data_IF_045963323509
#
_entry.id   IF_045963323509
#
_cell.length_a   1.000
_cell.length_b   1.000
_cell.length_c   1.000
_cell.angle_alpha   90.00
_cell.angle_beta   90.00
_cell.angle_gamma   90.00
#
_symmetry.space_group_name_H-M   'P 1'
#
loop_
_entity.id
_entity.type
_entity.pdbx_description
1 polymer ?
#
# COMPACT_ATOMS: atom_id res chain seq x y z
N UNK A 1 -1.30 -23.96 -6.15
CA UNK A 1 -1.61 -22.59 -5.97
C UNK A 1 -0.86 -22.16 -4.76
N UNK A 2 -0.22 -20.95 -4.54
CA UNK A 2 0.81 -20.39 -3.57
C UNK A 2 0.17 -20.35 -2.53
N UNK A 3 0.37 -19.88 -1.47
CA UNK A 3 -0.22 -19.61 0.08
C UNK A 3 -0.48 -18.11 -0.31
N UNK A 4 0.28 -17.21 -0.97
CA UNK A 4 0.05 -15.80 -1.07
C UNK A 4 -1.23 -15.76 -1.91
N UNK A 5 -1.33 -16.28 -2.63
CA UNK A 5 -2.64 -16.54 -3.78
C UNK A 5 -4.01 -16.80 -3.22
N UNK A 6 -3.60 -17.55 -2.03
CA UNK A 6 -4.55 -18.14 -1.28
C UNK A 6 -4.89 -17.03 -0.31
N UNK A 7 -4.07 -16.40 0.31
CA UNK A 7 -3.83 -15.41 1.07
C UNK A 7 -4.76 -14.11 0.41
N UNK A 8 -3.94 -13.27 -0.22
CA UNK A 8 -4.20 -12.05 -0.74
C UNK A 8 -5.31 -12.19 -1.88
N UNK A 9 -5.87 -13.08 -2.59
CA UNK A 9 -6.76 -13.16 -3.80
C UNK A 9 -8.16 -13.60 -3.38
N UNK A 10 -7.84 -15.14 -2.82
CA UNK A 10 -9.11 -15.44 -2.39
C UNK A 10 -9.58 -15.30 -1.07
N UNK A 11 -8.88 -14.74 -0.37
CA UNK A 11 -8.97 -14.19 1.28
C UNK A 11 -9.62 -13.05 0.87
N UNK A 12 -9.26 -11.89 -0.26
CA UNK A 12 -9.86 -10.50 -0.53
C UNK A 12 -11.45 -10.90 -1.33
N UNK A 13 -11.38 -11.72 -2.07
CA UNK A 13 -12.49 -11.83 -2.86
C UNK A 13 -14.06 -12.57 -1.84
N UNK A 14 -13.38 -13.63 -0.82
CA UNK A 14 -14.18 -13.78 0.65
C UNK A 14 -14.55 -12.38 1.55
N UNK A 15 -13.65 -11.53 1.50
CA UNK A 15 -14.13 -10.27 2.87
C UNK A 15 -14.79 -9.44 1.18
N UNK A 16 -14.83 -9.44 -0.04
CA UNK A 16 -15.80 -8.94 -0.30
C UNK A 16 -16.78 -8.87 -0.65
N UNK A 17 -17.40 -10.65 -0.73
CA UNK A 17 -18.43 -11.46 -0.57
C UNK A 17 -19.12 -11.02 0.85
N UNK A 18 -18.15 -11.21 2.03
CA UNK A 18 -18.60 -10.75 3.16
C UNK A 18 -19.43 -9.36 2.95
N UNK A 19 -18.61 -8.38 2.78
CA UNK A 19 -19.41 -6.66 2.71
C UNK A 19 -20.47 -6.52 1.71
N UNK A 20 -20.35 -7.44 0.47
CA UNK A 20 -22.06 -7.12 0.14
C UNK A 20 -22.94 -8.11 0.87
N UNK A 21 -22.82 -8.95 1.35
CA UNK A 21 -23.56 -9.75 1.77
C UNK A 21 -23.98 -8.63 3.56
N UNK A 22 -22.93 -8.10 4.13
CA UNK A 22 -23.37 -7.43 5.32
C UNK A 22 -24.07 -6.02 4.64
N UNK A 23 -23.84 -5.81 3.57
CA UNK A 23 -24.49 -4.40 3.08
C UNK A 23 -23.95 -3.55 3.66
N UNK A 24 -22.60 -3.33 3.80
CA UNK A 24 -21.40 -2.37 4.19
C UNK A 24 -21.30 -1.51 3.65
N UNK A 25 -21.50 -0.33 4.06
CA UNK A 25 -21.19 1.06 3.39
C UNK A 25 -20.04 1.52 2.56
N UNK A 26 -19.85 1.66 3.31
CA UNK A 26 -18.25 1.82 3.20
C UNK A 26 -16.74 0.66 3.49
N UNK A 27 -16.16 0.63 3.06
CA UNK A 27 -14.85 -0.36 2.84
C UNK A 27 -13.64 0.03 2.47
N UNK A 28 -12.72 0.09 3.38
CA UNK A 28 -11.49 0.18 3.13
C UNK A 28 -10.09 -0.70 2.90
N UNK A 29 -9.46 -1.15 1.56
CA UNK A 29 -8.30 -1.90 1.42
C UNK A 29 -6.85 -1.10 1.50
N UNK A 30 -6.59 -2.46 2.25
CA UNK A 30 -4.83 -1.70 2.99
C UNK A 30 -4.13 -2.51 1.67
N UNK A 31 -3.56 -1.99 0.42
CA UNK A 31 -2.53 -2.25 -0.72
C UNK A 31 -1.45 -2.11 -0.31
N UNK A 32 -0.32 -2.31 -1.50
CA UNK A 32 1.03 -1.30 -1.30
C UNK A 32 1.29 -0.82 -2.30
N UNK A 33 2.19 -0.08 -2.23
CA UNK A 33 3.33 0.52 -3.57
C UNK A 33 3.96 -0.56 -4.58
N UNK A 34 4.24 -1.81 -4.12
CA UNK A 34 4.38 -2.50 -4.79
C UNK A 34 3.98 -3.28 -5.87
N UNK A 35 2.32 -2.39 -6.09
CA UNK A 35 1.60 -3.10 -7.55
C UNK A 35 1.98 -2.35 -8.30
N UNK A 36 2.65 -0.47 -8.14
CA UNK A 36 2.98 -0.18 -9.56
C UNK A 36 4.20 -0.29 -9.49
N UNK A 37 5.36 -0.99 -9.03
CA UNK A 37 6.54 -1.63 -9.36
C UNK A 37 6.79 -2.53 -10.15
N UNK A 38 7.74 -2.22 -10.79
CA UNK A 38 8.49 -3.78 -12.14
C UNK A 38 9.63 -4.05 -11.35
N UNK A 39 10.24 -3.87 -9.92
CA UNK A 39 11.18 -4.20 -9.18
C UNK A 39 12.19 -4.29 -9.97
N UNK A 40 12.45 -3.31 -11.03
CA UNK A 40 13.62 -3.25 -11.92
C UNK A 40 14.45 -1.90 -12.15
N UNK A 41 13.13 -1.01 -11.86
CA UNK A 41 13.62 0.74 -12.09
C UNK A 41 12.66 1.37 -10.89
N UNK A 42 13.40 2.05 -10.16
CA UNK A 42 13.43 2.72 -8.60
C UNK A 42 12.14 3.73 -9.08
N UNK A 43 10.89 3.46 -8.12
CA UNK A 43 9.99 4.04 -8.28
C UNK A 43 10.38 5.84 -7.91
N UNK A 44 10.01 6.79 -8.71
CA UNK A 44 10.44 8.43 -7.97
C UNK A 44 9.26 8.99 -8.06
N UNK A 45 8.75 9.83 -7.00
CA UNK A 45 7.54 10.30 -6.90
C UNK A 45 6.40 9.48 -7.77
N UNK A 46 6.26 8.44 -7.07
CA UNK A 46 5.15 7.55 -8.28
C UNK A 46 3.70 8.71 -7.40
N UNK A 47 2.81 8.45 -8.25
CA UNK A 47 1.69 9.06 -8.27
C UNK A 47 0.92 8.05 -8.44
N UNK A 48 -0.69 8.10 -8.21
CA UNK A 48 -1.19 7.27 -8.46
C UNK A 48 -1.95 7.32 -10.36
N UNK A 49 -1.36 8.16 -11.06
CA UNK A 49 -1.54 7.87 -12.23
C UNK A 49 -0.82 6.63 -12.95
N UNK A 50 -0.04 6.28 -11.85
CA UNK A 50 1.25 4.94 -12.24
C UNK A 50 0.53 3.73 -12.81
N UNK A 51 0.78 3.18 -13.99
CA UNK A 51 -0.04 1.76 -14.07
C UNK A 51 0.22 1.01 -13.03
N UNK A 52 -0.87 0.09 -12.67
CA UNK A 52 -0.57 -1.35 -12.36
C UNK A 52 -0.07 -2.24 -12.51
N UNK A 53 1.32 -3.15 -12.55
CA UNK A 53 1.93 -4.33 -12.85
C UNK A 53 1.51 -5.41 -12.43
N UNK A 54 1.35 -5.82 -14.18
CA UNK A 54 0.93 -7.35 -13.46
C UNK A 54 1.67 -8.53 -14.79
N UNK A 55 1.77 -9.86 -14.59
CA UNK A 55 2.18 -10.60 -15.34
C UNK A 55 4.01 -10.18 -15.71
N UNK A 56 4.26 -10.52 -16.81
CA UNK A 56 5.32 -10.39 -17.34
C UNK A 56 6.48 -9.47 -16.84
N UNK A 57 5.63 -8.40 -16.93
CA UNK A 57 6.47 -6.93 -16.59
C UNK A 57 6.88 -6.89 -14.65
N UNK A 58 6.44 -8.03 -13.78
CA UNK A 58 7.10 -8.37 -12.67
C UNK A 58 7.60 -9.47 -13.12
N UNK A 59 8.65 -9.35 -13.64
CA UNK A 59 9.81 -10.54 -14.15
C UNK A 59 10.05 -11.34 -12.24
N UNK A 60 10.16 -12.71 -12.25
CA UNK A 60 10.10 -13.53 -10.72
C UNK A 60 11.30 -12.86 -10.36
N UNK A 61 11.45 -11.92 -9.64
CA UNK A 61 12.72 -11.93 -8.36
C UNK A 61 12.54 -12.64 -7.25
N UNK A 62 12.70 -13.90 -6.96
CA UNK A 62 12.81 -14.41 -5.63
C UNK A 62 11.47 -14.62 -4.84
N UNK A 63 10.45 -15.36 -5.35
CA UNK A 63 9.59 -16.35 -4.95
C UNK A 63 8.57 -16.19 -4.16
N UNK A 64 8.57 -15.13 -2.85
CA UNK A 64 7.66 -14.93 -1.73
C UNK A 64 7.05 -13.08 -2.08
N UNK A 65 8.24 -11.95 -2.41
CA UNK A 65 8.16 -10.95 -2.80
C UNK A 65 6.85 -10.65 -3.92
N UNK A 66 7.37 -11.48 -4.70
CA UNK A 66 6.54 -10.85 -5.78
C UNK A 66 5.21 -11.66 -6.48
N UNK A 67 5.29 -13.04 -5.51
CA UNK A 67 3.85 -13.66 -5.39
C UNK A 67 2.87 -12.57 -4.57
N UNK A 68 3.47 -11.91 -3.35
CA UNK A 68 2.65 -11.00 -2.75
C UNK A 68 2.13 -9.61 -4.03
N UNK A 69 3.38 -9.24 -4.69
CA UNK A 69 2.92 -7.86 -5.68
C UNK A 69 1.64 -8.33 -6.62
N UNK A 70 2.01 -9.41 -7.27
CA UNK A 70 0.91 -9.80 -8.47
C UNK A 70 -0.33 -10.17 -7.54
N UNK A 71 -0.52 -10.95 -7.02
CA UNK A 71 -1.56 -11.38 -6.22
C UNK A 71 -1.89 -9.94 -5.20
N UNK A 72 -1.92 -9.06 -5.09
CA UNK A 72 -1.98 -7.50 -4.42
C UNK A 72 -2.62 -6.91 -5.44
N UNK A 73 -1.65 -6.78 -6.72
CA UNK A 73 -2.65 -5.92 -8.06
C UNK A 73 -4.21 -7.26 -7.95
N UNK A 74 -3.88 -7.79 -8.44
CA UNK A 74 -5.35 -8.72 -9.25
C UNK A 74 -6.19 -8.61 -7.56
N UNK A 75 -5.73 -8.32 -6.26
CA UNK A 75 -6.48 -8.42 -5.90
C UNK A 75 -7.25 -6.92 -5.39
N UNK A 76 -6.40 -6.00 -5.31
CA UNK A 76 -6.61 -4.32 -5.80
C UNK A 76 -7.63 -4.12 -6.93
N UNK A 77 -7.58 -4.69 -8.04
CA UNK A 77 -8.04 -4.05 -9.24
C UNK A 77 -9.63 -5.34 -9.06
N UNK A 78 -9.69 -6.92 -8.44
CA UNK A 78 -10.88 -6.85 -8.00
C UNK A 78 -11.70 -5.83 -6.86
N UNK A 79 -10.89 -5.47 -5.93
CA UNK A 79 -11.77 -4.84 -4.96
C UNK A 79 -12.30 -3.55 -5.07
N UNK A 80 -11.20 -2.98 -6.23
CA UNK A 80 -11.94 -1.72 -7.07
C UNK A 80 -12.99 -1.60 -7.99
N UNK A 81 -13.43 -2.63 -8.52
CA UNK A 81 -14.12 -2.92 -9.45
C UNK A 81 -15.91 -3.23 -8.93
N UNK A 82 -15.54 -3.50 -7.91
CA UNK A 82 -16.98 -3.37 -6.56
C UNK A 82 -17.19 -2.39 -5.99
N UNK A 83 -16.47 -1.09 -6.16
CA UNK A 83 -17.09 0.30 -6.14
C UNK A 83 -18.46 0.59 -6.42
N UNK A 84 -19.39 0.85 -5.99
CA UNK A 84 -20.91 1.28 -6.34
C UNK A 84 -21.17 0.02 -7.54
N UNK A 85 -20.60 -1.17 -7.61
CA UNK A 85 -21.16 -1.95 -8.51
C UNK A 85 -22.90 -2.18 -8.45
N UNK A 86 -23.14 -2.65 -9.59
CA UNK A 86 -24.63 -3.06 -10.02
C UNK A 86 -25.45 -3.40 -8.38
N UNK A 87 -25.22 -4.68 -8.70
CA UNK A 87 -25.54 -5.73 -7.32
C UNK A 87 -25.50 -4.94 -6.00
N UNK A 88 -24.35 -3.99 -5.67
CA UNK A 88 -23.72 -3.02 -4.67
C UNK A 88 -24.04 -1.41 -4.46
N UNK A 89 -24.87 -0.97 -5.25
CA UNK A 89 -24.33 0.89 -5.72
C UNK A 89 -24.29 1.65 -4.36
N UNK A 90 -24.34 0.94 -3.27
CA UNK A 90 -24.58 1.44 -1.50
C UNK A 90 -22.75 1.43 -1.37
N UNK A 91 -22.38 0.59 -1.95
CA UNK A 91 -20.53 0.51 -1.31
C UNK A 91 -19.76 1.83 -1.61
N UNK A 92 -19.46 2.04 -1.10
CA UNK A 92 -17.78 3.14 -1.54
C UNK A 92 -16.41 2.35 -1.05
N UNK A 93 -15.87 2.66 -1.66
CA UNK A 93 -14.24 1.56 -1.75
C UNK A 93 -13.37 2.78 -1.71
N UNK A 94 -12.26 2.57 -1.01
CA UNK A 94 -10.92 3.02 -0.70
C UNK A 94 -9.71 2.49 -0.64
N UNK A 95 -8.50 2.52 -1.73
CA UNK A 95 -7.41 1.55 -1.54
C UNK A 95 -6.26 2.47 -0.98
N UNK A 96 -5.70 1.97 0.14
CA UNK A 96 -4.35 2.70 0.52
C UNK A 96 -3.24 2.26 0.26
N UNK A 97 -2.24 2.76 -0.45
CA UNK A 97 -0.66 2.37 -0.66
C UNK A 97 0.32 2.74 -0.35
N UNK A 98 0.51 2.16 1.29
CA UNK A 98 1.83 2.93 1.89
C UNK A 98 2.98 2.05 0.72
N UNK A 99 3.60 2.88 1.10
CA UNK A 99 5.13 2.73 0.54
C UNK A 99 6.29 1.85 1.62
N UNK A 100 6.21 0.63 1.08
CA UNK A 100 6.71 -0.29 1.90
C UNK A 100 8.52 -0.12 1.25
N UNK A 101 9.51 -0.02 2.13
CA UNK A 101 11.06 -0.22 2.06
C UNK A 101 11.49 -1.39 1.35
N UNK A 102 10.42 -2.61 1.08
CA UNK A 102 10.88 -3.81 0.77
C UNK A 102 10.88 -4.54 -0.99
N UNK A 103 10.00 -3.14 -1.50
CA UNK A 103 10.04 -2.23 -3.33
C UNK A 103 11.10 -2.15 -3.65
N UNK A 104 12.15 -2.18 -3.47
CA UNK A 104 13.57 -1.56 -3.56
C UNK A 104 15.01 -2.30 -3.59
N UNK A 105 14.69 -3.13 -2.51
CA UNK A 105 15.68 -4.12 -1.74
C UNK A 105 16.34 -5.25 -3.33
N UNK A 106 16.22 -5.22 -4.48
CA UNK A 106 16.88 -5.77 -5.65
C UNK A 106 18.16 -5.29 -5.66
N UNK A 107 18.62 -3.98 -5.24
CA UNK A 107 19.78 -3.55 -5.48
C UNK A 107 20.34 -3.55 -4.32
N UNK A 108 21.41 -4.57 -4.78
CA UNK A 108 22.71 -5.07 -4.09
C UNK A 108 23.95 -4.06 -3.84
N UNK A 109 23.48 -2.60 -4.16
CA UNK A 109 24.90 -1.89 -4.24
C UNK A 109 24.53 -1.54 -2.52
N UNK A 110 25.87 -1.58 -1.67
CA UNK A 110 26.34 -1.32 -0.79
C UNK A 110 26.45 0.42 -0.62
N UNK A 111 26.84 0.47 -1.42
CA UNK A 111 27.37 2.18 -1.69
C UNK A 111 25.72 2.96 -2.07
N UNK A 112 25.50 4.15 -0.47
CA UNK A 112 24.73 5.00 -1.10
C UNK A 112 24.82 6.25 -2.46
N UNK A 113 24.47 5.84 -3.28
CA UNK A 113 24.43 5.91 -4.36
C UNK A 113 23.70 7.27 -5.37
N UNK A 114 22.62 6.05 -5.49
CA UNK A 114 21.32 6.51 -6.07
C UNK A 114 20.02 5.73 -6.02
N UNK A 115 19.87 5.00 -5.03
CA UNK A 115 18.68 4.32 -5.00
C UNK A 115 18.19 5.01 -3.86
N UNK A 116 16.90 6.10 -3.96
CA UNK A 116 16.40 6.45 -2.78
C UNK A 116 15.16 5.85 -2.48
N UNK A 117 14.42 5.69 -1.00
CA UNK A 117 13.11 4.86 -0.45
C UNK A 117 12.51 5.51 0.19
N UNK A 118 11.39 5.33 0.19
CA UNK A 118 10.46 6.03 1.31
C UNK A 118 10.06 5.31 2.33
N UNK A 119 10.26 5.76 3.60
CA UNK A 119 10.19 4.97 4.60
C UNK A 119 8.96 5.55 5.29
N UNK A 120 7.14 5.39 5.09
CA UNK A 120 6.15 5.63 5.74
C UNK A 120 6.02 5.32 6.93
N UNK A 121 5.62 6.53 7.80
CA UNK A 121 5.18 6.79 9.56
C UNK A 121 3.75 5.76 9.65
N UNK A 122 3.69 4.24 10.47
CA UNK A 122 2.89 3.68 10.69
C UNK A 122 1.58 4.18 11.25
N UNK A 123 1.98 5.63 11.90
CA UNK A 123 0.70 6.68 12.32
C UNK A 123 0.62 7.81 11.22
N UNK A 124 1.35 8.03 10.40
CA UNK A 124 0.75 8.38 8.93
C UNK A 124 -0.27 7.38 8.58
N UNK A 125 -0.05 6.38 8.05
CA UNK A 125 -1.13 5.16 7.61
C UNK A 125 -2.21 4.75 8.43
N UNK A 126 -1.87 4.90 9.58
CA UNK A 126 -2.83 5.06 10.44
C UNK A 126 -4.14 6.18 10.63
N UNK A 127 -3.24 7.08 10.75
CA UNK A 127 -3.90 8.57 9.80
C UNK A 127 -4.33 8.84 8.97
N UNK A 128 -3.85 8.20 7.74
CA UNK A 128 -4.57 8.05 6.67
C UNK A 128 -5.98 7.27 6.42
N UNK A 129 -6.01 6.33 7.04
CA UNK A 129 -6.82 5.04 7.26
C UNK A 129 -8.11 5.80 7.63
N UNK A 130 -7.75 6.38 8.96
CA UNK A 130 -8.51 7.32 9.76
C UNK A 130 -9.68 8.66 8.76
N UNK A 131 -8.63 9.31 8.43
CA UNK A 131 -9.17 10.37 7.48
C UNK A 131 -9.96 9.55 6.10
N UNK A 132 -9.51 8.87 5.43
CA UNK A 132 -10.43 8.08 4.56
C UNK A 132 -11.69 7.81 4.69
N UNK A 133 -11.68 7.09 6.10
CA UNK A 133 -12.49 6.11 6.92
C UNK A 133 -13.68 7.33 7.14
N UNK A 134 -12.90 8.77 7.31
CA UNK A 134 -14.21 9.76 7.66
C UNK A 134 -14.91 10.26 6.60
N UNK A 135 -14.22 10.69 5.34
CA UNK A 135 -14.55 11.06 3.76
C UNK A 135 -15.52 9.94 3.20
N UNK A 136 -15.15 8.77 3.34
CA UNK A 136 -16.02 7.42 2.83
C UNK A 136 -17.67 7.90 3.52
N UNK A 137 -17.31 7.86 5.21
CA UNK A 137 -18.16 7.94 5.81
C UNK A 137 -19.54 9.38 5.49
N UNK A 138 -18.75 10.72 4.83
CA UNK A 138 -19.31 11.67 5.06
C UNK A 138 -20.26 11.50 3.52
N UNK A 139 -19.53 11.09 2.68
CA UNK A 139 -19.94 10.49 0.90
C UNK A 139 -21.29 9.55 1.04
N UNK A 140 -21.32 8.66 2.36
CA UNK A 140 -22.52 8.02 1.82
C UNK A 140 -23.65 8.76 3.25
N UNK A 141 -23.33 10.22 3.26
CA UNK A 141 -24.21 10.44 4.30
C UNK A 141 -24.95 11.93 3.33
N UNK A 142 -24.33 11.60 1.78
CA UNK A 142 -24.69 12.63 0.68
C UNK A 142 -24.29 13.66 0.82
N UNK A 143 -22.90 14.09 2.10
CA UNK A 143 -22.53 15.58 1.97
C UNK A 143 -21.18 15.26 1.10
N UNK A 144 -21.53 15.88 -0.40
CA UNK A 144 -20.13 15.47 -1.55
C UNK A 144 -19.41 16.64 -1.43
N UNK A 145 -18.17 15.82 -1.35
CA UNK A 145 -16.98 17.27 -1.53
C UNK A 145 -16.92 17.14 -2.47
N UNK A 146 -16.06 18.24 -2.68
CA UNK A 146 -16.00 18.78 -3.82
C UNK A 146 -14.87 17.80 -4.96
N UNK A 147 -15.03 17.57 -6.28
CA UNK A 147 -14.63 16.33 -7.01
C UNK A 147 -13.06 16.12 -6.81
N UNK A 148 -12.45 17.14 -6.58
CA UNK A 148 -10.75 17.15 -6.29
C UNK A 148 -10.57 16.32 -5.07
N UNK A 149 -11.63 16.05 -4.00
CA UNK A 149 -11.18 15.50 -2.70
C UNK A 149 -12.07 13.95 -2.52
N UNK A 150 -12.68 13.69 -3.58
CA UNK A 150 -12.82 12.14 -3.42
C UNK A 150 -12.64 10.82 -3.48
N UNK A 151 -12.19 10.42 -2.60
CA UNK A 151 -11.74 9.21 -2.44
C UNK A 151 -12.64 7.80 -2.62
N UNK A 152 -13.37 7.90 -3.35
CA UNK A 152 -14.89 6.74 -3.30
C UNK A 152 -14.48 6.24 -4.87
N UNK A 153 -14.00 5.02 -4.52
CA UNK A 153 -13.71 4.43 -5.72
C UNK A 153 -12.22 4.50 -5.85
N UNK A 154 -11.43 4.89 -5.78
CA UNK A 154 -9.93 5.67 -6.10
C UNK A 154 -8.94 4.51 -5.05
N UNK A 155 -7.68 5.05 -5.69
CA UNK A 155 -6.22 4.16 -4.49
C UNK A 155 -5.56 5.40 -4.03
N UNK A 156 -5.18 5.78 -3.29
CA UNK A 156 -4.04 6.70 -2.71
C UNK A 156 -2.50 6.05 -2.36
N UNK A 157 -1.43 6.57 -2.56
CA UNK A 157 -0.36 6.65 -1.77
C UNK A 157 -0.02 7.31 -0.86
N UNK A 158 0.55 6.57 0.27
CA UNK A 158 0.94 7.21 1.65
C UNK A 158 2.50 7.44 2.04
N UNK A 159 3.17 8.55 1.80
CA UNK A 159 4.16 8.82 1.38
C UNK A 159 4.85 10.34 3.11
N UNK A 160 5.89 9.65 3.36
CA UNK A 160 6.20 10.70 4.09
C UNK A 160 6.93 12.09 4.03
N UNK A 161 6.96 11.86 1.79
CA UNK A 161 7.46 12.69 1.09
C UNK A 161 8.89 12.86 1.46
N UNK A 162 9.91 12.37 2.29
CA UNK A 162 11.08 12.32 2.59
C UNK A 162 11.71 11.05 2.40
N UNK A 163 12.00 10.93 0.93
CA UNK A 163 13.13 9.28 0.27
C UNK A 163 14.40 9.47 1.01
N UNK A 164 14.74 8.49 1.58
CA UNK A 164 16.11 8.30 2.31
C UNK A 164 17.30 7.45 1.57
N UNK A 165 18.48 7.56 1.48
CA UNK A 165 19.03 6.26 1.06
C UNK A 165 18.62 5.58 2.12
N UNK A 166 18.71 3.94 1.80
CA UNK A 166 18.47 2.84 2.78
C UNK A 166 19.39 2.40 3.33
N UNK A 167 20.65 2.41 3.23
CA UNK A 167 21.79 2.18 4.23
C UNK A 167 21.87 3.17 4.74
N UNK A 168 21.90 4.79 4.58
CA UNK A 168 21.74 5.68 5.57
C UNK A 168 20.58 6.09 6.87
N UNK A 169 19.36 5.04 6.51
CA UNK A 169 18.37 5.07 7.23
C UNK A 169 19.02 4.15 8.41
N UNK A 170 18.74 2.95 7.71
CA UNK A 170 19.64 1.45 8.59
C UNK A 170 20.42 1.80 9.85
N UNK A 171 21.72 2.57 8.91
CA UNK A 171 22.90 2.99 10.08
C UNK A 171 22.30 3.77 11.02
N UNK A 172 21.54 4.74 10.64
CA UNK A 172 21.06 6.08 12.01
C UNK A 172 20.11 4.97 12.38
N UNK A 173 19.39 3.95 12.48
CA UNK A 173 18.37 2.83 13.72
C UNK A 173 19.55 2.22 14.39
N UNK A 174 20.35 1.37 13.66
CA UNK A 174 21.50 0.92 14.38
C UNK A 174 22.06 1.56 15.77
N UNK A 175 22.86 2.88 15.27
CA UNK A 175 23.54 3.78 15.83
C UNK A 175 22.38 4.29 16.92
N UNK A 176 21.31 4.30 17.08
CA UNK A 176 20.10 4.72 18.09
C UNK A 176 20.20 3.53 18.98
N UNK A 177 20.00 2.58 18.64
CA UNK A 177 19.66 1.42 19.12
C UNK A 177 21.18 1.13 20.14
N UNK A 178 22.06 1.18 19.33
CA UNK A 178 23.70 1.18 20.70
C UNK A 178 23.42 2.12 21.22
N UNK A 179 23.06 3.40 21.30
CA UNK A 179 23.16 4.46 22.08
C UNK A 179 21.78 4.01 23.21
N UNK A 180 20.75 3.91 22.93
CA UNK A 180 19.69 3.13 24.04
C UNK A 180 19.97 1.92 24.43
N UNK A 181 20.57 0.98 24.37
CA UNK A 181 21.31 0.12 25.24
C UNK A 181 22.07 0.47 25.88
N UNK A 182 22.87 1.29 25.54
CA UNK A 182 24.07 2.24 26.61
C UNK A 182 23.39 2.39 27.55
N UNK A 183 22.62 3.29 27.24
CA UNK A 183 21.68 4.61 28.22
C UNK A 183 21.01 3.29 29.38
N UNK A 184 19.98 2.54 28.86
CA UNK A 184 19.76 1.23 29.80
C UNK A 184 20.73 0.80 30.40
N UNK A 185 21.90 0.08 30.23
CA UNK A 185 22.69 -0.36 31.07
C UNK A 185 23.60 0.55 31.85
N UNK A 186 24.02 1.56 31.43
CA UNK A 186 24.51 2.59 32.13
C UNK A 186 24.33 3.75 32.89
N UNK A 187 22.82 3.88 33.01
CA UNK A 187 21.96 5.11 33.15
C UNK A 187 20.84 4.33 34.54
#
# INVERSE_FOLDING_TARGET
MSCMCKANVEGTKTLIQIVKESRTRSFMYTSSASVISEAMIDLKCAEETYPLITGDRQPELYVHTKACCNTKTLAETCVLSQNRAQDVPHLSIFAILPFDPLVSLTSTTSSCSRNLFDFTENTNVVHAHYLAAVVLSKCQQGVREPSDESVDGEAGSITNDEPRCFWNFMRLDWGMLEILHALIKYG
#
